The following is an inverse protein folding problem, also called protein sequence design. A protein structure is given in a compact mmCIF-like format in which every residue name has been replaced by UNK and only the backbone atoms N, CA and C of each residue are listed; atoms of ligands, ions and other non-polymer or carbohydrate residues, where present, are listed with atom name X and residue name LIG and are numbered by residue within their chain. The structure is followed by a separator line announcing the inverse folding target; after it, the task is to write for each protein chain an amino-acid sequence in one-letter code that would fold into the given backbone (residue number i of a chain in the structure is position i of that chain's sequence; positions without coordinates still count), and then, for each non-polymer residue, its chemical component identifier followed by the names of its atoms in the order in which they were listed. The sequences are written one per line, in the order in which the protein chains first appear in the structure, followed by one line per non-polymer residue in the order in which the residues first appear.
data_IF_479979464007
#
_entry.id   IF_479979464007
#
_cell.length_a   1.000
_cell.length_b   1.000
_cell.length_c   1.000
_cell.angle_alpha   90.00
_cell.angle_beta   90.00
_cell.angle_gamma   90.00
#
_symmetry.space_group_name_H-M   'P 1'
#
loop_
_entity.id
_entity.type
_entity.pdbx_description
1 polymer ?
#
# COMPACT_ATOMS: atom_id res chain seq x y z
N UNK A 1 -21.12 -25.21 11.44
CA UNK A 1 -19.63 -26.45 11.45
C UNK A 1 -18.25 -26.15 12.34
N UNK A 2 -18.42 -26.66 13.67
CA UNK A 2 -17.51 -26.12 14.59
C UNK A 2 -15.98 -26.21 14.35
N UNK A 3 -15.38 -24.81 14.05
CA UNK A 3 -14.14 -24.80 13.65
C UNK A 3 -13.24 -25.34 14.68
N UNK A 4 -12.96 -26.29 15.20
CA UNK A 4 -12.37 -26.99 16.18
C UNK A 4 -10.80 -26.19 16.21
N UNK A 5 -10.33 -25.51 16.66
CA UNK A 5 -9.12 -24.78 17.06
C UNK A 5 -8.01 -26.40 17.30
N UNK A 6 -6.95 -26.54 16.26
CA UNK A 6 -6.46 -27.54 16.53
C UNK A 6 -5.20 -27.13 17.39
N UNK A 7 -5.84 -27.07 18.97
CA UNK A 7 -4.58 -26.91 20.24
C UNK A 7 -3.96 -27.88 20.03
N UNK A 8 -4.03 -29.09 19.71
CA UNK A 8 -3.02 -29.91 19.47
C UNK A 8 -1.67 -29.67 18.77
N UNK A 9 -2.63 -29.22 17.56
CA UNK A 9 -1.31 -28.69 16.55
C UNK A 9 -0.66 -28.02 16.72
N UNK A 10 -1.20 -26.35 17.27
CA UNK A 10 0.04 -25.01 17.99
C UNK A 10 1.06 -25.90 18.42
N UNK A 11 0.36 -27.11 19.63
CA UNK A 11 1.60 -27.43 21.09
C UNK A 11 2.34 -28.03 20.27
N UNK A 12 2.15 -29.01 19.18
CA UNK A 12 2.86 -30.09 18.38
C UNK A 12 3.98 -29.35 17.47
N UNK A 13 3.39 -28.24 17.46
CA UNK A 13 4.63 -27.23 16.22
C UNK A 13 5.38 -26.76 16.92
N UNK A 14 5.14 -26.21 18.35
CA UNK A 14 6.05 -25.16 19.18
C UNK A 14 7.10 -26.32 19.60
N UNK A 15 6.67 -27.69 20.00
CA UNK A 15 7.73 -28.28 21.16
C UNK A 15 8.65 -28.52 19.43
N UNK A 16 7.92 -29.64 17.88
CA UNK A 16 9.10 -29.38 16.93
C UNK A 16 10.07 -28.51 16.70
N UNK A 17 9.68 -27.27 17.11
CA UNK A 17 10.50 -25.86 16.43
C UNK A 17 11.99 -25.84 17.75
N UNK A 18 11.71 -26.17 18.93
CA UNK A 18 12.21 -25.67 19.60
C UNK A 18 14.02 -26.01 19.58
N UNK A 19 13.70 -27.04 19.37
CA UNK A 19 15.81 -27.51 18.65
C UNK A 19 16.32 -26.13 17.64
N UNK A 20 15.22 -25.49 16.81
CA UNK A 20 16.35 -23.77 15.86
C UNK A 20 16.35 -22.94 16.82
N UNK A 21 15.64 -22.80 18.33
CA UNK A 21 16.09 -21.79 19.15
C UNK A 21 17.30 -21.99 20.17
N UNK A 22 18.09 -23.41 20.19
CA UNK A 22 18.99 -23.87 20.75
C UNK A 22 20.19 -23.36 19.57
N UNK A 23 20.55 -22.81 18.94
CA UNK A 23 21.33 -22.59 18.41
C UNK A 23 22.52 -21.56 19.33
N UNK A 24 24.18 -22.28 19.00
CA UNK A 24 24.81 -20.98 20.16
C UNK A 24 24.95 -19.80 19.45
N UNK A 25 25.09 -20.14 18.23
CA UNK A 25 25.69 -18.82 17.45
C UNK A 25 24.23 -18.19 16.23
N UNK A 26 24.88 -16.84 15.55
CA UNK A 26 23.66 -16.79 14.38
C UNK A 26 24.06 -17.55 13.08
N UNK A 27 25.21 -18.05 12.91
CA UNK A 27 25.55 -18.79 11.68
C UNK A 27 24.89 -20.13 12.00
N UNK A 28 24.83 -20.93 13.23
CA UNK A 28 24.27 -22.14 13.25
C UNK A 28 22.71 -22.29 13.38
N UNK A 29 22.06 -20.98 13.72
CA UNK A 29 20.84 -20.70 13.44
C UNK A 29 20.79 -20.68 12.04
N UNK A 30 21.27 -19.79 11.40
CA UNK A 30 20.89 -19.63 9.79
C UNK A 30 20.84 -21.33 9.00
N UNK A 31 22.57 -21.76 9.01
CA UNK A 31 22.69 -23.30 8.81
C UNK A 31 21.66 -23.94 8.67
N UNK A 32 20.64 -24.07 9.97
CA UNK A 32 19.33 -25.24 10.64
C UNK A 32 18.58 -24.48 10.03
N UNK A 33 18.28 -23.44 9.61
CA UNK A 33 17.31 -23.19 8.81
C UNK A 33 16.69 -24.60 7.56
N UNK A 34 15.58 -24.47 7.49
CA UNK A 34 14.87 -25.89 6.52
C UNK A 34 13.57 -25.53 5.71
N UNK A 35 13.65 -26.31 4.95
CA UNK A 35 12.06 -25.69 3.96
C UNK A 35 11.07 -26.56 4.26
N UNK A 36 11.56 -27.72 4.51
CA UNK A 36 11.10 -29.14 5.35
C UNK A 36 10.39 -29.31 6.69
N UNK A 37 10.63 -27.77 7.15
CA UNK A 37 9.86 -27.47 8.67
C UNK A 37 8.89 -26.22 8.36
N UNK A 38 7.84 -27.47 8.40
CA UNK A 38 6.71 -26.27 8.55
C UNK A 38 6.34 -25.59 9.45
N UNK A 39 6.15 -23.87 9.17
CA UNK A 39 5.67 -22.86 9.90
C UNK A 39 5.18 -23.14 11.16
N UNK A 40 4.99 -22.10 11.95
CA UNK A 40 3.61 -21.95 13.16
C UNK A 40 2.92 -22.06 12.31
N UNK A 41 1.98 -22.16 12.66
CA UNK A 41 0.00 -22.37 12.74
C UNK A 41 -0.12 -20.59 12.70
N UNK A 42 -0.10 -20.45 13.82
CA UNK A 42 -0.07 -18.40 14.17
C UNK A 42 0.39 -17.74 13.31
N UNK A 43 0.35 -16.71 12.35
CA UNK A 43 0.82 -15.65 12.00
C UNK A 43 1.01 -14.02 12.83
N UNK A 44 2.25 -13.76 13.39
CA UNK A 44 2.10 -12.89 14.03
C UNK A 44 2.11 -11.71 13.11
N UNK A 45 2.75 -11.34 12.02
CA UNK A 45 2.70 -10.52 11.67
C UNK A 45 1.29 -9.59 10.41
N UNK A 46 0.97 -8.52 11.08
CA UNK A 46 -0.38 -8.15 10.36
C UNK A 46 -0.33 -7.64 9.10
N UNK A 47 -1.12 -8.01 7.94
CA UNK A 47 -1.60 -7.65 6.73
C UNK A 47 -1.80 -6.32 5.98
N UNK A 48 -1.55 -5.60 5.74
CA UNK A 48 -2.10 -4.52 5.36
C UNK A 48 -2.33 -4.43 3.57
N UNK A 49 -3.53 -4.39 3.70
CA UNK A 49 -4.40 -4.30 2.00
C UNK A 49 -4.46 -2.98 1.35
N UNK A 50 -4.22 -2.10 0.17
CA UNK A 50 -4.39 -0.41 -0.02
C UNK A 50 -6.13 -1.39 -1.01
N UNK A 51 -6.96 -0.42 -0.70
CA UNK A 51 -8.19 -0.85 -1.54
C UNK A 51 -8.10 -0.52 -3.06
N UNK A 52 -7.63 -1.31 -4.02
CA UNK A 52 -7.86 -0.99 -5.50
C UNK A 52 -9.34 -0.65 -5.82
N UNK A 53 -9.09 0.43 -7.11
CA UNK A 53 -10.24 0.52 -7.62
C UNK A 53 -11.43 -0.31 -8.06
N UNK A 54 -10.99 -1.61 -8.59
CA UNK A 54 -11.70 -2.52 -8.87
C UNK A 54 -11.92 -3.65 -7.77
N UNK A 55 -11.85 -3.37 -6.39
CA UNK A 55 -11.84 -4.18 -5.09
C UNK A 55 -12.54 -3.67 -4.45
N UNK A 56 -13.60 -3.03 -4.07
CA UNK A 56 -14.71 -2.17 -3.14
C UNK A 56 -15.89 -3.25 -3.34
N UNK A 57 -16.28 -4.14 -3.95
CA UNK A 57 -17.58 -5.19 -4.07
C UNK A 57 -17.20 -6.21 -2.72
N UNK A 58 -18.35 -6.21 -2.24
CA UNK A 58 -18.56 -7.13 -0.75
C UNK A 58 -17.97 -8.52 -1.26
N UNK A 59 -17.91 -9.49 -2.19
CA UNK A 59 -17.39 -10.62 -2.61
C UNK A 59 -15.94 -9.85 -2.69
N UNK A 60 -15.48 -9.67 -3.00
CA UNK A 60 -13.91 -8.63 -3.26
C UNK A 60 -13.15 -8.58 -1.52
N UNK A 61 -13.93 -7.52 -0.53
CA UNK A 61 -13.47 -7.25 0.60
C UNK A 61 -13.36 -8.79 1.48
N UNK A 62 -14.71 -9.68 1.17
CA UNK A 62 -14.83 -10.61 1.84
C UNK A 62 -13.47 -11.82 1.88
N UNK A 63 -13.18 -12.15 0.12
CA UNK A 63 -12.58 -12.92 0.05
C UNK A 63 -10.83 -12.23 0.10
N UNK A 64 -10.66 -10.72 0.80
CA UNK A 64 -9.38 -10.40 1.34
C UNK A 64 -9.36 -10.55 3.03
N UNK A 65 -10.54 -10.37 3.35
CA UNK A 65 -10.81 -10.92 5.17
C UNK A 65 -10.48 -12.42 5.31
N UNK A 66 -10.89 -13.24 4.20
CA UNK A 66 -10.64 -14.59 4.48
C UNK A 66 -8.89 -14.98 3.90
N UNK A 67 -8.40 -14.17 3.25
CA UNK A 67 -7.00 -14.44 3.11
C UNK A 67 -5.94 -14.24 3.91
N UNK A 68 -6.68 -12.91 5.12
CA UNK A 68 -5.83 -12.99 6.52
C UNK A 68 -5.52 -11.20 6.36
N UNK A 69 -6.40 -10.50 5.47
CA UNK A 69 -6.18 -8.62 5.48
C UNK A 69 -6.65 -9.02 7.47
N UNK A 70 -5.64 -7.70 7.70
CA UNK A 70 -5.63 -7.47 9.15
C UNK A 70 -6.24 -5.67 9.10
N UNK A 71 -5.87 -4.99 7.99
CA UNK A 71 -5.78 -3.72 7.80
C UNK A 71 -5.98 -3.49 6.34
N UNK A 72 -7.48 -2.43 5.94
CA UNK A 72 -7.79 -2.12 4.87
C UNK A 72 -7.13 -0.61 4.99
N UNK A 73 -6.29 -0.14 4.39
CA UNK A 73 -5.38 1.05 3.86
C UNK A 73 -6.32 1.56 2.78
N UNK A 74 -6.67 2.78 2.44
CA UNK A 74 -7.51 3.93 2.07
C UNK A 74 -7.13 5.05 1.69
N UNK A 75 -6.48 4.85 0.04
CA UNK A 75 -5.75 6.33 -0.34
C UNK A 75 -6.61 7.45 -0.82
N UNK A 76 -6.68 8.74 0.19
CA UNK A 76 -7.77 9.12 -0.26
C UNK A 76 -6.45 10.11 -1.52
N UNK A 77 -5.99 10.55 -1.90
CA UNK A 77 -5.20 10.61 -3.23
C UNK A 77 -5.91 10.02 -4.85
N UNK A 78 -6.61 9.09 -4.45
CA UNK A 78 -7.09 8.14 -5.46
C UNK A 78 -8.38 7.63 -5.64
N UNK A 79 -9.15 8.59 -4.57
CA UNK A 79 -10.75 7.89 -4.28
C UNK A 79 -11.54 9.11 -3.52
N UNK A 80 -12.80 9.19 -4.29
CA UNK A 80 -13.68 10.06 -3.27
C UNK A 80 -14.19 9.47 -1.83
N UNK A 81 -15.10 10.50 -0.95
CA UNK A 81 -14.87 10.54 0.32
C UNK A 81 -15.93 8.78 0.61
N UNK A 82 -17.22 9.38 -0.52
CA UNK A 82 -18.11 8.79 -0.92
C UNK A 82 -18.17 7.78 -0.90
N UNK A 83 -17.21 7.03 -1.80
CA UNK A 83 -16.61 5.49 -2.45
C UNK A 83 -16.47 4.94 -0.93
N UNK A 84 -15.55 5.53 0.20
CA UNK A 84 -14.58 4.82 1.05
C UNK A 84 -15.60 5.17 1.86
N UNK A 85 -16.63 6.06 2.19
CA UNK A 85 -17.45 5.67 3.03
C UNK A 85 -18.38 4.23 3.15
N UNK A 86 -18.42 4.18 2.03
CA UNK A 86 -19.36 3.00 1.40
C UNK A 86 -18.45 1.75 1.40
N UNK A 87 -17.20 1.75 1.35
CA UNK A 87 -16.33 0.23 1.68
C UNK A 87 -16.11 0.29 3.00
N UNK A 88 -15.78 1.32 4.22
CA UNK A 88 -16.15 1.31 5.65
C UNK A 88 -17.25 0.54 6.18
N UNK A 89 -18.53 1.11 5.23
CA UNK A 89 -19.62 0.34 5.77
C UNK A 89 -20.09 -1.02 5.55
N UNK A 90 -19.37 -1.97 4.40
CA UNK A 90 -19.27 -2.64 3.52
C UNK A 90 -18.17 -3.60 4.37
N UNK A 91 -17.27 -3.45 5.04
CA UNK A 91 -16.14 -3.87 5.95
C UNK A 91 -16.72 -4.51 7.40
N UNK A 92 -17.52 -3.32 7.50
CA UNK A 92 -18.23 -3.04 9.23
C UNK A 92 -19.42 -4.05 9.37
N UNK A 93 -19.86 -4.11 7.98
CA UNK A 93 -21.25 -5.27 8.20
C UNK A 93 -20.43 -6.71 7.85
N UNK A 94 -19.49 -7.10 6.84
CA UNK A 94 -18.95 -8.27 7.04
C UNK A 94 -18.37 -8.48 7.90
N UNK A 95 -17.74 -7.95 9.05
CA UNK A 95 -17.33 -8.35 10.56
C UNK A 95 -18.27 -8.90 10.98
N UNK A 96 -19.51 -8.35 11.04
CA UNK A 96 -20.96 -8.62 11.92
C UNK A 96 -21.23 -9.91 11.24
N UNK A 97 -20.99 -10.25 10.17
CA UNK A 97 -21.10 -12.24 9.92
C UNK A 97 -20.04 -12.95 9.85
N UNK A 98 -19.16 -12.81 10.57
CA UNK A 98 -18.39 -13.75 11.08
C UNK A 98 -18.45 -13.94 12.34
N UNK A 99 -18.30 -15.51 12.96
CA UNK A 99 -18.69 -15.85 14.17
C UNK A 99 -17.46 -15.26 15.34
N UNK A 100 -16.16 -15.36 14.51
CA UNK A 100 -14.42 -15.07 15.40
C UNK A 100 -14.44 -13.83 15.21
N UNK A 101 -15.22 -13.10 14.64
CA UNK A 101 -15.15 -11.69 14.38
C UNK A 101 -13.48 -10.84 13.79
N UNK A 102 -13.11 -10.98 12.68
CA UNK A 102 -12.03 -10.75 12.35
C UNK A 102 -11.52 -9.41 12.59
N UNK A 103 -11.69 -8.37 13.02
CA UNK A 103 -11.81 -6.85 13.76
C UNK A 103 -10.64 -6.30 12.47
N UNK A 104 -10.71 -6.10 11.52
CA UNK A 104 -10.18 -5.50 10.09
C UNK A 104 -9.94 -4.08 10.89
N UNK A 105 -8.82 -3.64 10.63
CA UNK A 105 -8.72 -2.03 10.78
C UNK A 105 -8.56 -1.62 9.88
N UNK A 106 -9.01 -0.03 9.65
CA UNK A 106 -9.04 0.62 8.29
C UNK A 106 -8.26 1.55 9.07
N UNK A 107 -6.96 2.43 8.07
CA UNK A 107 -6.20 3.13 7.43
C UNK A 107 -6.28 4.36 6.59
N UNK A 108 -7.03 5.58 7.16
CA UNK A 108 -6.51 6.77 5.91
C UNK A 108 -5.65 7.08 5.56
N UNK A 109 -5.11 6.93 4.24
CA UNK A 109 -3.62 7.31 3.76
C UNK A 109 -3.85 8.51 3.45
N UNK A 110 -3.32 9.55 4.21
CA UNK A 110 -2.72 11.38 3.54
C UNK A 110 -1.97 11.79 2.87
N UNK A 111 -2.38 11.72 1.56
CA UNK A 111 -1.10 12.30 1.08
C UNK A 111 -1.10 14.05 0.59
N UNK A 112 -0.14 14.70 0.99
CA UNK A 112 0.42 16.15 0.60
C UNK A 112 0.49 16.04 -0.63
N UNK A 113 -0.57 17.20 -1.56
CA UNK A 113 -0.37 17.37 -2.70
C UNK A 113 0.68 16.88 -3.47
N UNK A 114 1.07 16.14 -4.52
CA UNK A 114 2.15 16.04 -5.41
C UNK A 114 2.63 17.00 -5.89
N UNK A 115 3.71 17.66 -6.43
CA UNK A 115 3.95 18.12 -7.16
C UNK A 115 4.04 17.71 -8.73
N UNK A 116 3.14 17.61 -9.60
CA UNK A 116 3.15 17.07 -10.42
C UNK A 116 3.50 18.51 -11.70
N UNK A 117 3.56 18.09 -13.29
CA UNK A 117 3.66 18.99 -14.81
C UNK A 117 2.35 18.98 -14.92
N UNK A 118 2.10 19.92 -15.72
CA UNK A 118 0.85 20.12 -16.13
C UNK A 118 1.06 18.97 -17.92
N UNK A 119 0.04 19.37 -18.59
CA UNK A 119 -0.26 18.23 -19.83
C UNK A 119 0.61 18.16 -21.18
N UNK A 120 1.00 17.55 -21.61
CA UNK A 120 1.91 18.41 -23.05
C UNK A 120 0.52 18.18 -24.43
N UNK A 121 1.19 19.34 -24.76
CA UNK A 121 -0.17 19.96 -25.68
C UNK A 121 -1.74 19.17 -25.72
N UNK A 122 -2.21 19.66 -24.45
CA UNK A 122 -3.21 19.12 -24.08
C UNK A 122 -3.55 17.35 -23.59
N UNK A 123 -2.72 16.73 -24.21
CA UNK A 123 -2.96 15.33 -23.96
C UNK A 123 -2.17 14.80 -22.40
N UNK A 124 -2.00 13.67 -22.07
CA UNK A 124 -2.49 12.70 -21.04
C UNK A 124 -1.31 12.15 -21.64
N UNK A 125 -1.04 11.60 -22.46
CA UNK A 125 -0.71 10.19 -23.16
C UNK A 125 0.87 11.00 -24.16
N UNK A 126 1.12 12.32 -24.18
CA UNK A 126 1.95 12.96 -25.14
C UNK A 126 3.20 13.07 -24.34
N UNK A 127 3.93 12.34 -24.78
CA UNK A 127 5.69 12.42 -24.32
C UNK A 127 6.76 13.50 -25.16
N UNK A 128 7.03 13.98 -24.46
CA UNK A 128 8.44 15.26 -24.75
C UNK A 128 10.17 14.86 -24.22
N UNK A 129 10.33 14.56 -25.44
CA UNK A 129 12.31 14.41 -24.87
C UNK A 129 12.88 15.17 -24.34
N UNK A 130 13.19 15.54 -23.55
CA UNK A 130 14.47 16.54 -22.96
C UNK A 130 15.89 16.00 -23.07
N UNK A 131 16.69 16.78 -24.33
CA UNK A 131 18.15 16.78 -24.37
C UNK A 131 18.83 16.74 -23.35
N UNK A 132 20.08 15.85 -22.58
CA UNK A 132 21.41 16.20 -22.40
C UNK A 132 21.82 17.70 -22.42
N UNK A 133 21.53 18.26 -21.36
CA UNK A 133 22.53 19.95 -21.47
C UNK A 133 21.71 20.89 -22.39
N UNK A 134 20.46 20.32 -22.39
CA UNK A 134 19.07 21.16 -22.46
C UNK A 134 18.66 22.64 -21.54
N UNK A 135 18.38 23.69 -21.84
CA UNK A 135 17.92 24.61 -21.01
C UNK A 135 16.17 24.58 -20.99
N UNK A 136 15.81 23.98 -19.84
CA UNK A 136 14.45 24.11 -19.32
C UNK A 136 13.67 25.16 -18.48
N UNK A 137 12.53 25.76 -18.36
CA UNK A 137 12.24 27.28 -17.73
C UNK A 137 10.92 25.78 -17.01
N UNK A 138 10.69 26.29 -15.66
CA UNK A 138 9.89 25.79 -15.26
C UNK A 138 9.04 27.27 -15.02
N UNK A 139 7.96 26.86 -14.49
CA UNK A 139 7.00 27.72 -14.70
C UNK A 139 5.28 27.68 -14.00
N UNK A 140 5.20 28.54 -12.91
CA UNK A 140 3.76 28.34 -12.46
C UNK A 140 2.50 28.98 -13.08
N UNK A 141 3.02 29.38 -14.77
CA UNK A 141 1.96 30.60 -15.22
C UNK A 141 0.71 29.41 -16.00
N UNK A 142 -0.13 29.70 -15.74
CA UNK A 142 -1.46 28.73 -15.78
C UNK A 142 -1.62 28.72 -17.30
N UNK A 143 -1.38 29.90 -18.53
CA UNK A 143 -0.89 29.57 -19.66
C UNK A 143 -0.50 28.47 -20.34
N UNK A 144 0.54 27.64 -19.73
CA UNK A 144 1.19 26.53 -19.84
C UNK A 144 0.34 25.35 -18.93
N UNK A 145 -0.01 25.25 -18.10
CA UNK A 145 -1.13 24.04 -17.56
C UNK A 145 -1.37 22.78 -18.23
N UNK A 146 -1.61 23.21 -19.79
CA UNK A 146 -2.20 22.30 -20.76
C UNK A 146 -1.11 22.46 -22.02
N UNK A 147 -0.15 23.39 -21.64
CA UNK A 147 0.77 23.19 -22.81
C UNK A 147 1.95 23.40 -22.31
N UNK A 148 2.58 21.82 -21.58
CA UNK A 148 4.26 21.77 -21.73
C UNK A 148 4.88 21.21 -22.64
N UNK A 149 5.68 22.09 -22.87
CA UNK A 149 6.95 21.43 -24.10
C UNK A 149 8.36 21.14 -23.41
N UNK A 150 8.96 20.67 -24.28
CA UNK A 150 10.66 20.71 -24.02
C UNK A 150 11.13 21.67 -23.53
N UNK A 151 10.98 22.63 -23.40
CA UNK A 151 11.52 24.10 -23.33
C UNK A 151 11.09 24.18 -22.12
N UNK A 152 9.89 24.65 -21.69
CA UNK A 152 8.63 25.01 -20.77
C UNK A 152 7.72 23.80 -20.02
N UNK A 153 8.26 24.25 -18.93
CA UNK A 153 7.36 22.76 -18.18
C UNK A 153 6.69 23.60 -16.79
N UNK A 154 4.91 23.10 -16.85
CA UNK A 154 4.38 23.64 -15.84
C UNK A 154 4.44 22.93 -14.52
N UNK A 155 4.78 23.74 -13.32
CA UNK A 155 4.36 22.60 -11.92
C UNK A 155 3.11 23.12 -10.99
N UNK A 156 2.88 22.72 -10.62
CA UNK A 156 1.41 22.69 -9.67
C UNK A 156 1.83 23.49 -8.25
N UNK A 157 2.92 23.83 -7.78
CA UNK A 157 3.43 24.01 -6.76
C UNK A 157 3.58 25.82 -6.63
N UNK A 158 2.58 25.81 -5.41
CA UNK A 158 2.89 27.50 -5.04
C UNK A 158 3.76 27.54 -4.08
N UNK A 159 5.04 26.61 -3.59
CA UNK A 159 5.93 26.80 -2.70
C UNK A 159 6.88 27.41 -3.86
N UNK A 160 7.10 27.10 -4.72
CA UNK A 160 8.15 27.12 -6.04
C UNK A 160 8.41 28.88 -6.60
N UNK A 161 9.72 29.40 -6.70
CA UNK A 161 10.53 28.79 -6.48
C UNK A 161 11.45 28.91 -4.63
N UNK A 162 10.78 29.09 -3.82
CA UNK A 162 11.08 29.58 -2.54
C UNK A 162 11.89 28.33 -2.17
N UNK A 163 11.71 27.38 -1.80
CA UNK A 163 11.85 26.35 -1.98
C UNK A 163 13.47 25.76 -2.36
N UNK A 164 13.61 25.83 -3.53
CA UNK A 164 15.10 26.15 -4.22
C UNK A 164 16.10 26.68 -3.52
N UNK A 165 16.89 26.10 -3.12
CA UNK A 165 18.58 26.49 -2.99
C UNK A 165 19.57 26.11 -3.56
N UNK A 166 20.09 27.24 -4.39
CA UNK A 166 20.94 27.09 -5.15
C UNK A 166 22.31 26.98 -4.86
N UNK A 167 22.86 25.77 -5.64
CA UNK A 167 23.84 24.97 -4.87
C UNK A 167 24.97 25.90 -5.84
N UNK A 168 25.59 26.97 -5.65
CA UNK A 168 26.60 27.47 -6.78
C UNK A 168 28.10 26.66 -5.90
#
# INVERSE_FOLDING_TARGET
MEVDAPSDGYFTQYQQQQHLVHAHSLMQHISNQSIDHAPFFVRHTNLVCTLGDHWDSDEKIDQMIKSGMNILRLNLSMGTKEKYAEVIRRVRRLEESYDYNPSVGIALDLSAPPVRTGLINESVDAVVVIQTGQMVTLTINDEYEKNTTSSIIWINSLYFPHILHTVG
#
